data_IF_786620492342
#
_entry.id   IF_786620492342
#
_cell.length_a   1.000
_cell.length_b   1.000
_cell.length_c   1.000
_cell.angle_alpha   90.00
_cell.angle_beta   90.00
_cell.angle_gamma   90.00
#
_symmetry.space_group_name_H-M   'P 1'
#
loop_
_entity.id
_entity.type
_entity.pdbx_description
1 polymer ?
#
# COMPACT_ATOMS: atom_id res chain seq x y z
N UNK A 1 -16.17 -3.75 -29.07
CA UNK A 1 -15.19 -4.64 -27.98
C UNK A 1 -15.52 -4.60 -26.42
N UNK A 2 -16.22 -5.85 -26.24
CA UNK A 2 -16.19 -5.48 -24.38
C UNK A 2 -15.52 -6.46 -23.71
N UNK A 3 -14.73 -6.11 -22.71
CA UNK A 3 -13.90 -6.43 -22.26
C UNK A 3 -12.46 -5.78 -21.59
N UNK A 4 -12.82 -4.23 -21.13
CA UNK A 4 -11.71 -3.56 -20.24
C UNK A 4 -12.48 -3.96 -19.26
N UNK A 5 -11.26 -4.20 -18.71
CA UNK A 5 -10.92 -4.92 -17.04
C UNK A 5 -10.83 -2.83 -16.26
N UNK A 6 -11.63 -2.93 -15.46
CA UNK A 6 -11.55 -1.70 -14.66
C UNK A 6 -10.84 -1.99 -13.41
N UNK A 7 -9.36 -1.62 -13.21
CA UNK A 7 -8.67 -1.73 -12.23
C UNK A 7 -8.88 -0.77 -11.34
N UNK A 8 -8.29 -0.34 -10.13
CA UNK A 8 -8.37 0.56 -9.23
C UNK A 8 -7.18 0.58 -8.09
N UNK A 9 -6.10 1.61 -7.89
CA UNK A 9 -5.08 1.28 -6.60
C UNK A 9 -5.62 2.00 -6.03
N UNK A 10 -5.21 1.56 -4.57
CA UNK A 10 -5.08 2.16 -3.34
C UNK A 10 -3.85 2.12 -2.28
N UNK A 11 -3.66 3.29 -1.75
CA UNK A 11 -2.55 3.28 -1.33
C UNK A 11 -2.69 2.43 0.13
N UNK A 12 -1.43 1.92 0.63
CA UNK A 12 -1.46 1.40 2.15
C UNK A 12 -0.49 2.03 2.82
N UNK A 13 -0.31 2.15 3.85
CA UNK A 13 0.69 2.59 5.04
C UNK A 13 1.29 0.83 5.62
N UNK A 14 2.03 0.79 5.19
CA UNK A 14 2.31 -1.02 5.70
C UNK A 14 3.49 -0.53 7.28
N UNK A 15 2.76 -0.74 8.39
CA UNK A 15 3.22 -0.13 9.27
C UNK A 15 4.24 -2.01 10.27
N UNK A 16 3.67 -3.29 9.54
CA UNK A 16 4.10 -4.31 10.12
C UNK A 16 4.49 -5.15 8.67
N UNK A 17 5.60 -5.98 8.46
CA UNK A 17 5.96 -7.08 7.34
C UNK A 17 5.53 -8.33 7.87
N UNK A 18 5.00 -9.30 7.23
CA UNK A 18 4.56 -10.46 7.53
C UNK A 18 5.73 -11.46 7.02
N UNK A 19 6.13 -12.32 7.71
CA UNK A 19 7.51 -13.16 7.28
C UNK A 19 6.90 -14.30 6.24
N UNK A 20 5.85 -14.86 6.34
CA UNK A 20 4.80 -15.63 5.60
C UNK A 20 3.64 -14.66 5.27
N UNK A 21 3.53 -15.17 3.50
CA UNK A 21 2.25 -14.43 3.26
C UNK A 21 1.62 -15.00 1.98
N UNK A 22 0.50 -15.79 1.51
CA UNK A 22 -0.17 -16.41 0.88
C UNK A 22 0.82 -16.65 -0.45
N UNK A 23 1.03 -15.13 -1.07
CA UNK A 23 1.85 -15.77 -2.51
C UNK A 23 2.74 -16.16 -2.73
N UNK A 24 3.70 -15.77 -1.11
CA UNK A 24 5.40 -15.68 -1.39
C UNK A 24 5.44 -16.86 -2.37
N UNK A 25 5.71 -18.34 -2.64
CA UNK A 25 5.98 -19.19 -3.71
C UNK A 25 6.14 -18.67 -4.95
N UNK A 26 5.04 -17.88 -5.26
CA UNK A 26 4.71 -17.57 -6.68
C UNK A 26 5.32 -15.96 -7.12
N UNK A 27 5.36 -14.80 -6.17
CA UNK A 27 5.45 -14.04 -6.19
C UNK A 27 7.01 -13.26 -5.59
N UNK A 28 7.37 -12.50 -5.41
CA UNK A 28 8.72 -12.17 -5.42
C UNK A 28 8.31 -10.69 -4.25
N UNK A 29 8.48 -10.28 -3.26
CA UNK A 29 7.98 -8.95 -2.83
C UNK A 29 9.24 -8.38 -2.48
N UNK A 30 9.58 -7.04 -2.80
CA UNK A 30 10.58 -6.55 -2.34
C UNK A 30 9.94 -4.23 -2.07
N UNK A 31 11.14 -3.88 -1.24
CA UNK A 31 11.03 -2.93 -0.95
C UNK A 31 12.11 -2.18 -1.81
N UNK A 32 10.91 -0.93 -2.74
CA UNK A 32 12.35 -0.05 -3.64
C UNK A 32 12.17 1.25 -3.78
N UNK A 33 12.59 2.52 -3.54
CA UNK A 33 12.63 3.85 -3.65
C UNK A 33 11.43 4.28 -4.95
N UNK A 34 10.81 4.88 -4.61
CA UNK A 34 9.59 5.50 -5.21
C UNK A 34 9.87 6.00 -7.12
N UNK A 35 11.30 6.26 -7.02
CA UNK A 35 11.66 6.39 -8.53
C UNK A 35 12.37 5.67 -9.09
N UNK A 36 12.73 4.12 -8.45
CA UNK A 36 12.48 2.65 -8.87
C UNK A 36 11.50 2.11 -9.11
N UNK A 37 10.27 2.22 -8.61
CA UNK A 37 9.22 1.41 -8.38
C UNK A 37 8.61 2.34 -9.92
N UNK A 38 8.96 3.23 -10.30
CA UNK A 38 8.12 3.78 -11.42
C UNK A 38 8.98 3.56 -12.96
N UNK A 39 10.40 2.95 -12.59
CA UNK A 39 10.81 2.62 -13.77
C UNK A 39 10.49 1.22 -13.79
N UNK A 40 9.77 0.30 -13.14
CA UNK A 40 9.26 -0.87 -12.92
C UNK A 40 7.76 -1.12 -13.31
N UNK A 41 7.36 0.41 -13.61
CA UNK A 41 5.58 0.04 -13.60
C UNK A 41 5.85 -0.42 -15.07
N UNK A 42 4.53 -1.54 -15.43
CA UNK A 42 4.33 -2.14 -17.13
C UNK A 42 3.47 -1.28 -17.41
N UNK A 43 2.71 -0.17 -17.39
CA UNK A 43 1.91 0.34 -17.54
C UNK A 43 1.58 2.17 -17.54
N UNK A 44 1.37 2.87 -18.07
CA UNK A 44 1.08 4.04 -17.58
C UNK A 44 0.10 4.73 -16.74
N UNK A 45 -0.98 3.54 -16.25
CA UNK A 45 -2.09 3.75 -15.17
C UNK A 45 -1.15 3.70 -13.95
N UNK A 46 -0.25 2.52 -13.78
CA UNK A 46 0.55 2.56 -12.36
C UNK A 46 1.45 3.45 -11.79
N UNK A 47 1.82 4.51 -12.90
CA UNK A 47 2.79 5.53 -12.80
C UNK A 47 1.88 7.19 -12.58
N UNK A 48 0.88 6.66 -13.51
CA UNK A 48 0.30 8.04 -12.35
C UNK A 48 -0.63 8.12 -11.51
N UNK A 49 -1.04 6.65 -10.89
CA UNK A 49 -1.26 6.41 -9.71
C UNK A 49 -0.19 6.34 -8.66
N UNK A 50 1.17 6.05 -8.81
CA UNK A 50 2.49 6.48 -7.87
C UNK A 50 2.16 8.10 -8.06
N UNK A 51 2.56 9.01 -9.39
CA UNK A 51 2.55 10.33 -8.79
C UNK A 51 1.33 10.83 -8.28
N UNK A 52 0.05 10.81 -8.03
CA UNK A 52 -0.95 10.73 -7.34
C UNK A 52 -0.71 10.32 -5.99
N UNK A 53 -0.20 9.72 -5.46
CA UNK A 53 0.32 9.13 -4.17
C UNK A 53 1.40 10.11 -3.87
N UNK A 54 2.45 10.45 -4.46
CA UNK A 54 3.98 11.32 -4.51
C UNK A 54 2.97 12.56 -3.64
N UNK A 55 1.93 13.32 -4.91
CA UNK A 55 1.54 14.54 -4.35
C UNK A 55 0.86 14.44 -3.36
N UNK A 56 -0.06 13.51 -2.78
CA UNK A 56 -0.85 13.27 -1.63
C UNK A 56 -0.11 13.57 -0.27
N UNK A 57 1.48 12.81 -0.42
CA UNK A 57 1.78 12.84 0.76
C UNK A 57 3.22 13.74 0.71
N UNK A 58 3.27 14.40 -0.36
CA UNK A 58 3.58 16.20 -0.24
C UNK A 58 2.55 17.15 0.65
N UNK A 59 1.27 16.51 0.27
CA UNK A 59 0.56 17.43 0.53
C UNK A 59 0.31 17.55 2.43
N UNK A 60 0.19 15.96 2.79
CA UNK A 60 0.43 15.59 4.01
C UNK A 60 1.59 16.24 4.62
N UNK A 61 2.32 16.00 4.30
CA UNK A 61 3.52 16.86 5.04
C UNK A 61 3.46 17.50 5.02
N UNK A 62 3.29 18.83 4.44
CA UNK A 62 2.60 20.43 4.51
C UNK A 62 1.19 20.72 5.40
N UNK A 63 0.84 19.71 5.83
CA UNK A 63 -1.18 19.53 6.57
C UNK A 63 -1.18 18.45 7.55
N UNK A 64 -1.28 18.47 8.58
CA UNK A 64 -1.27 17.64 9.90
C UNK A 64 -2.49 17.04 9.33
N UNK A 65 -2.47 15.82 8.77
CA UNK A 65 -3.70 15.12 8.14
C UNK A 65 -3.95 14.42 9.34
N UNK A 66 -5.70 14.18 9.82
CA UNK A 66 -5.94 13.21 10.80
C UNK A 66 -5.89 12.18 9.80
N UNK A 67 -6.23 10.64 10.53
CA UNK A 67 -6.63 9.64 9.52
C UNK A 67 -8.13 9.79 9.14
N UNK A 68 -8.53 9.11 8.27
CA UNK A 68 -10.00 8.55 8.24
C UNK A 68 -10.23 7.51 9.19
N UNK A 69 -11.72 8.25 10.10
CA UNK A 69 -11.95 6.94 11.11
C UNK A 69 -11.70 5.65 10.24
N UNK A 70 -11.60 4.21 10.93
CA UNK A 70 -11.75 3.77 10.19
C UNK A 70 -13.16 2.83 10.14
N UNK A 71 -13.39 2.48 9.41
CA UNK A 71 -15.22 1.54 9.37
C UNK A 71 -14.78 0.52 10.91
N UNK A 72 -15.69 0.82 11.90
CA UNK A 72 -15.56 -0.11 12.88
C UNK A 72 -16.38 -1.00 12.72
N UNK A 73 -14.99 -2.39 12.25
CA UNK A 73 -15.41 -3.69 12.67
C UNK A 73 -16.61 -4.41 13.59
N UNK A 74 -17.76 -4.50 12.96
CA UNK A 74 -18.57 -4.81 13.75
C UNK A 74 -17.80 -6.30 13.82
N UNK A 75 -17.72 -6.53 15.38
CA UNK A 75 -17.23 -8.31 15.73
C UNK A 75 -17.43 -9.05 15.27
N UNK A 76 -17.13 -9.98 14.42
CA UNK A 76 -17.01 -11.55 14.11
C UNK A 76 -16.04 -12.08 14.40
N UNK A 77 -15.53 -12.17 15.64
CA UNK A 77 -14.38 -13.07 15.91
C UNK A 77 -13.20 -13.43 15.40
N UNK A 78 -12.39 -13.26 16.36
CA UNK A 78 -10.88 -14.23 16.53
C UNK A 78 -9.91 -14.07 15.25
N UNK A 79 -9.07 -13.23 15.35
CA UNK A 79 -7.75 -13.49 15.30
C UNK A 79 -6.86 -12.24 15.73
N UNK A 80 -6.22 -11.89 16.69
CA UNK A 80 -5.68 -11.11 17.52
C UNK A 80 -3.72 -12.29 16.98
N UNK A 81 -2.83 -11.14 16.80
CA UNK A 81 -1.44 -11.65 17.25
C UNK A 81 -0.86 -10.44 17.74
N UNK A 82 -0.66 -9.93 19.21
CA UNK A 82 -0.32 -9.16 20.02
C UNK A 82 0.95 -8.66 19.47
N UNK A 83 1.52 -7.63 19.16
CA UNK A 83 2.71 -6.96 18.91
C UNK A 83 3.62 -6.55 20.22
N UNK A 84 5.00 -6.30 19.98
CA UNK A 84 5.77 -5.21 20.66
C UNK A 84 6.71 -4.29 19.72
N UNK A 85 6.55 -3.45 19.99
CA UNK A 85 6.99 -2.16 19.35
C UNK A 85 8.42 -2.29 18.19
N UNK A 86 8.06 -1.20 17.73
CA UNK A 86 8.82 -0.25 16.70
C UNK A 86 9.70 -0.96 15.75
N UNK A 87 9.32 -0.02 14.46
CA UNK A 87 10.37 1.01 13.63
C UNK A 87 9.62 0.89 12.43
N UNK A 88 9.63 2.62 11.84
CA UNK A 88 8.82 3.71 10.84
C UNK A 88 9.47 3.07 9.34
N UNK A 89 8.05 2.93 8.86
CA UNK A 89 7.82 3.36 7.76
C UNK A 89 8.62 2.62 6.30
N UNK A 90 7.26 1.89 5.32
CA UNK A 90 6.73 1.54 4.19
C UNK A 90 5.84 1.32 3.81
N UNK A 91 5.89 1.81 2.65
CA UNK A 91 5.01 1.21 1.32
C UNK A 91 5.01 0.27 0.43
N UNK A 92 4.37 -1.22 0.60
CA UNK A 92 4.51 -2.40 -0.38
C UNK A 92 3.78 -2.16 -1.45
N UNK A 93 4.68 -2.17 -2.78
CA UNK A 93 4.10 -2.66 -4.34
C UNK A 93 3.75 -4.39 -4.37
N UNK A 94 2.38 -4.56 -5.18
CA UNK A 94 2.16 -5.88 -5.61
C UNK A 94 1.99 -5.69 -7.09
#
# INVERSE_FOLDING_TARGET
>A
MQGACKGFMFALQVTELLEIWPEQVTHGRRWVPVEEAYGLCRYDWMREALDKLKEQLLFESNSNFRPLPSPELVDSSSLYMVMPAIAEGAVALC
#
